data_IF_949465926890
#
_entry.id   IF_949465926890
#
_cell.length_a   1.000
_cell.length_b   1.000
_cell.length_c   1.000
_cell.angle_alpha   90.00
_cell.angle_beta   90.00
_cell.angle_gamma   90.00
#
_symmetry.space_group_name_H-M   'P 1'
#
loop_
_entity.id
_entity.type
_entity.pdbx_description
1 polymer ?
#
# COMPACT_ATOMS: atom_id res chain seq x y z
N UNK A 1 -22.41 22.75 3.64
CA UNK A 1 -23.50 21.82 3.65
C UNK A 1 -23.90 20.62 2.60
N UNK A 2 -23.15 20.53 1.61
CA UNK A 2 -23.66 19.87 0.31
C UNK A 2 -22.77 18.04 0.62
N UNK A 3 -21.47 18.66 0.92
CA UNK A 3 -20.74 17.35 0.77
C UNK A 3 -21.41 16.30 1.96
N UNK A 4 -21.54 16.61 3.24
CA UNK A 4 -22.12 16.26 4.48
C UNK A 4 -23.55 15.38 4.15
N UNK A 5 -24.14 15.81 2.96
CA UNK A 5 -25.64 15.41 2.81
C UNK A 5 -25.50 14.71 1.78
N UNK A 6 -24.73 14.26 0.99
CA UNK A 6 -24.02 13.37 0.09
C UNK A 6 -23.81 12.39 0.59
N UNK A 7 -22.88 12.46 1.73
CA UNK A 7 -21.92 10.89 2.36
C UNK A 7 -23.02 10.78 3.17
N UNK A 8 -24.19 10.87 3.67
CA UNK A 8 -25.19 10.74 4.71
C UNK A 8 -26.17 9.45 3.76
N UNK A 9 -26.08 10.16 2.21
CA UNK A 9 -26.96 9.45 1.54
C UNK A 9 -26.52 8.12 0.67
N UNK A 10 -25.25 8.57 0.42
CA UNK A 10 -24.15 7.41 -0.04
C UNK A 10 -23.81 6.39 1.31
N UNK A 11 -23.80 6.26 2.49
CA UNK A 11 -23.79 5.74 3.47
C UNK A 11 -25.14 4.96 3.83
N UNK A 12 -26.25 5.77 3.60
CA UNK A 12 -27.74 4.58 3.55
C UNK A 12 -27.74 3.56 2.07
N UNK A 13 -26.94 4.26 1.28
CA UNK A 13 -27.43 3.16 0.06
C UNK A 13 -26.41 2.25 0.00
N UNK A 14 -24.87 2.19 0.33
CA UNK A 14 -24.27 0.96 0.70
C UNK A 14 -24.67 0.06 2.00
N UNK A 15 -25.25 0.81 3.10
CA UNK A 15 -25.93 -0.03 3.76
C UNK A 15 -27.31 -0.62 4.08
N UNK A 16 -28.33 -0.36 2.58
CA UNK A 16 -29.03 -1.04 1.87
C UNK A 16 -28.92 -2.05 1.42
N UNK A 17 -27.83 -1.94 0.26
CA UNK A 17 -27.80 -2.96 -0.62
C UNK A 17 -27.02 -3.86 0.53
N UNK A 18 -26.37 -3.79 1.49
CA UNK A 18 -25.37 -4.84 1.99
C UNK A 18 -26.01 -5.36 2.88
N UNK A 19 -27.20 -5.42 3.53
CA UNK A 19 -27.98 -6.11 4.52
C UNK A 19 -28.07 -7.37 4.11
N UNK A 20 -27.81 -8.05 3.15
CA UNK A 20 -27.53 -9.60 2.71
C UNK A 20 -26.23 -10.11 2.79
N UNK A 21 -24.68 -9.34 2.71
CA UNK A 21 -23.46 -9.22 2.30
C UNK A 21 -22.86 -10.07 3.29
N UNK A 22 -22.75 -11.45 3.15
CA UNK A 22 -22.11 -12.57 3.61
C UNK A 22 -20.95 -12.19 4.07
N UNK A 23 -20.18 -12.51 4.86
CA UNK A 23 -18.39 -11.92 5.07
C UNK A 23 -17.24 -12.98 3.81
N UNK A 24 -18.37 -13.92 3.54
CA UNK A 24 -17.80 -15.10 2.69
C UNK A 24 -17.51 -13.81 1.33
N UNK A 25 -18.94 -13.81 0.59
CA UNK A 25 -18.86 -12.94 -0.88
C UNK A 25 -17.83 -11.73 -0.59
N UNK A 26 -18.13 -10.90 0.50
CA UNK A 26 -16.68 -10.01 0.56
C UNK A 26 -15.05 -10.62 0.57
N UNK A 27 -14.82 -11.74 1.47
CA UNK A 27 -13.89 -12.57 0.92
C UNK A 27 -13.47 -12.82 -0.45
N UNK A 28 -14.36 -13.73 -1.03
CA UNK A 28 -14.11 -13.98 -2.44
C UNK A 28 -13.96 -13.14 -3.32
N UNK A 29 -14.66 -11.51 -3.36
CA UNK A 29 -14.43 -10.43 -4.13
C UNK A 29 -12.75 -10.52 -4.07
N UNK A 30 -12.52 -9.89 -2.83
CA UNK A 30 -11.42 -9.11 -2.66
C UNK A 30 -10.28 -10.23 -2.77
N UNK A 31 -10.30 -11.78 -2.49
CA UNK A 31 -9.55 -13.31 -2.58
C UNK A 31 -9.45 -13.18 -4.13
N UNK A 32 -10.16 -13.19 -5.31
CA UNK A 32 -9.95 -13.08 -6.20
C UNK A 32 -9.53 -12.04 -6.91
N UNK A 33 -9.63 -10.64 -6.71
CA UNK A 33 -8.88 -9.32 -7.13
C UNK A 33 -7.18 -9.59 -6.17
N UNK A 34 -7.02 -10.66 -5.02
CA UNK A 34 -5.34 -11.01 -4.68
C UNK A 34 -4.89 -11.83 -5.63
N UNK A 35 -5.74 -12.84 -6.09
CA UNK A 35 -5.49 -14.30 -7.62
C UNK A 35 -5.09 -13.60 -8.59
N UNK A 36 -6.13 -12.48 -9.10
CA UNK A 36 -5.98 -11.55 -10.56
C UNK A 36 -5.56 -10.64 -10.97
N UNK A 37 -5.51 -9.78 -9.86
CA UNK A 37 -5.04 -8.46 -9.44
C UNK A 37 -3.14 -8.11 -9.90
N UNK A 38 -2.64 -9.04 -10.77
CA UNK A 38 -1.97 -8.64 -11.24
C UNK A 38 -1.28 -7.98 -11.89
N UNK A 39 0.08 -6.86 -12.41
CA UNK A 39 0.01 -5.85 -13.17
C UNK A 39 -0.04 -4.05 -12.10
N UNK A 40 0.10 -4.45 -10.99
CA UNK A 40 0.11 -2.98 -10.10
C UNK A 40 -1.43 -2.28 -9.96
N UNK A 41 -1.18 -0.98 -9.79
CA UNK A 41 -2.26 -0.48 -9.93
C UNK A 41 -3.43 -0.36 -10.87
N UNK A 42 -2.99 -0.13 -12.30
CA UNK A 42 -3.63 -0.04 -13.32
C UNK A 42 -4.16 -1.70 -13.78
N UNK A 43 -3.68 -2.78 -13.14
CA UNK A 43 -4.72 -3.64 -13.11
C UNK A 43 -5.59 -4.22 -12.19
N UNK A 44 -5.32 -3.72 -11.63
CA UNK A 44 -5.97 -3.86 -9.93
C UNK A 44 -6.93 -3.22 -9.73
N UNK A 45 -6.80 -1.82 -10.03
CA UNK A 45 -7.88 -1.13 -9.84
C UNK A 45 -9.67 -1.32 -10.77
N UNK A 46 -9.38 -1.83 -12.27
CA UNK A 46 -10.29 -1.94 -12.45
C UNK A 46 -11.25 -3.18 -12.20
N UNK A 47 -10.28 -4.70 -11.83
CA UNK A 47 -10.68 -5.71 -11.42
C UNK A 47 -11.14 -5.45 -9.84
N UNK A 48 -10.85 -4.61 -9.07
CA UNK A 48 -11.87 -4.39 -7.78
C UNK A 48 -12.87 -3.58 -8.03
N UNK A 49 -12.91 -2.25 -9.40
CA UNK A 49 -14.07 -1.45 -9.52
C UNK A 49 -15.67 -2.91 -9.78
N UNK A 50 -14.66 -4.20 -10.99
CA UNK A 50 -15.74 -5.13 -11.07
C UNK A 50 -16.12 -5.76 -10.09
N UNK A 51 -15.57 -6.19 -9.11
CA UNK A 51 -16.34 -7.32 -8.15
C UNK A 51 -16.90 -6.03 -7.18
N UNK A 52 -16.64 -4.58 -7.16
CA UNK A 52 -17.34 -4.49 -6.57
C UNK A 52 -19.03 -3.52 -6.67
N UNK A 53 -18.55 -2.92 -7.97
CA UNK A 53 -19.64 -2.04 -8.39
C UNK A 53 -20.41 -3.14 -9.30
N UNK A 54 -19.71 -3.43 -10.54
CA UNK A 54 -20.44 -4.04 -11.22
C UNK A 54 -21.18 -5.30 -10.84
N UNK A 55 -20.47 -6.57 -10.52
CA UNK A 55 -20.68 -7.64 -9.55
C UNK A 55 -21.73 -8.13 -8.60
N UNK A 56 -21.37 -7.07 -7.25
CA UNK A 56 -21.61 -7.07 -6.18
C UNK A 56 -22.60 -5.91 -6.05
N UNK A 57 -22.53 -4.72 -6.26
CA UNK A 57 -23.23 -3.27 -6.99
C UNK A 57 -23.27 -2.62 -5.05
N UNK A 58 -21.84 -3.17 -4.25
CA UNK A 58 -21.93 -2.44 -2.85
C UNK A 58 -22.16 -1.25 -3.29
N UNK A 59 -21.29 -0.46 -4.25
CA UNK A 59 -20.94 0.43 -4.16
C UNK A 59 -21.18 1.26 -5.62
N UNK A 60 -21.14 2.92 -5.95
CA UNK A 60 -21.37 3.31 -7.09
C UNK A 60 -20.43 3.93 -7.94
N UNK A 61 -20.05 3.79 -8.86
CA UNK A 61 -19.03 4.79 -9.60
C UNK A 61 -18.16 5.88 -9.28
N UNK A 62 -19.22 6.76 -8.49
CA UNK A 62 -19.55 7.71 -7.52
C UNK A 62 -18.31 7.53 -6.28
N UNK A 63 -19.18 6.67 -5.88
CA UNK A 63 -18.41 6.51 -4.55
C UNK A 63 -17.02 5.70 -4.48
N UNK A 64 -16.91 4.79 -5.63
CA UNK A 64 -15.52 4.02 -5.49
C UNK A 64 -14.79 5.11 -6.06
N UNK A 65 -14.99 6.33 -7.05
CA UNK A 65 -14.08 7.62 -7.26
C UNK A 65 -13.65 8.46 -6.76
N UNK A 66 -14.34 8.18 -5.07
CA UNK A 66 -14.20 8.93 -3.92
C UNK A 66 -13.29 8.17 -2.96
N UNK A 67 -13.46 6.74 -2.83
CA UNK A 67 -12.18 6.31 -2.25
C UNK A 67 -11.24 6.07 -3.14
N UNK A 68 -11.39 6.39 -4.01
CA UNK A 68 -10.02 5.76 -5.13
C UNK A 68 -9.37 7.08 -5.11
N UNK A 69 -9.53 8.14 -4.84
CA UNK A 69 -9.06 9.56 -4.46
C UNK A 69 -8.51 9.11 -3.37
N UNK A 70 -9.03 9.14 -1.96
CA UNK A 70 -8.67 8.91 -1.17
C UNK A 70 -7.22 7.72 -0.96
N UNK A 71 -7.87 6.69 -1.84
CA UNK A 71 -6.56 5.69 -1.54
C UNK A 71 -5.15 6.00 -2.45
N UNK A 72 -5.36 7.50 -3.11
CA UNK A 72 -4.18 7.83 -4.01
C UNK A 72 -3.37 8.75 -3.09
N UNK A 73 -3.98 9.76 -1.84
CA UNK A 73 -3.98 10.75 -0.92
C UNK A 73 -2.86 10.11 -0.08
N UNK A 74 -3.00 8.83 0.58
CA UNK A 74 -2.41 7.95 1.60
C UNK A 74 -1.22 7.48 0.71
N UNK A 75 0.26 7.24 1.46
CA UNK A 75 0.90 6.63 1.15
C UNK A 75 1.01 4.96 1.12
N UNK A 76 1.25 3.87 0.47
CA UNK A 76 1.34 2.63 0.41
C UNK A 76 0.60 1.61 -0.45
N UNK A 77 0.44 0.61 -0.79
CA UNK A 77 -0.10 0.02 -1.65
C UNK A 77 -1.87 -0.10 -1.83
N UNK A 78 -2.41 0.44 -3.17
CA UNK A 78 -3.79 1.13 -3.41
C UNK A 78 -4.65 -0.33 -3.07
N UNK A 79 -4.20 -1.33 -3.23
CA UNK A 79 -5.03 -2.52 -3.32
C UNK A 79 -5.51 -2.62 -2.23
N UNK A 80 -4.47 -2.56 -0.88
CA UNK A 80 -4.92 -2.78 0.51
C UNK A 80 -5.82 -1.77 0.89
N UNK A 81 -4.99 -0.80 0.34
CA UNK A 81 -6.31 0.62 0.51
C UNK A 81 -7.52 0.35 0.80
N UNK A 82 -8.11 0.27 -0.54
CA UNK A 82 -9.44 -0.11 -1.45
C UNK A 82 -9.67 -1.02 -0.63
N UNK A 83 -9.20 -2.16 -0.62
CA UNK A 83 -9.88 -3.74 0.33
C UNK A 83 -10.38 -3.02 1.70
N UNK A 84 -9.35 -2.25 2.26
CA UNK A 84 -9.87 -1.70 4.09
C UNK A 84 -10.92 -0.95 3.70
N UNK A 85 -11.07 -0.12 2.91
CA UNK A 85 -11.80 1.10 2.98
C UNK A 85 -13.22 0.76 1.96
N UNK A 86 -13.34 -0.22 1.57
CA UNK A 86 -14.50 -1.21 0.95
C UNK A 86 -14.77 -1.55 1.74
N UNK A 87 -14.29 -2.26 2.57
CA UNK A 87 -14.68 -3.47 3.73
C UNK A 87 -14.87 -2.99 4.53
N UNK A 88 -14.58 -1.96 5.03
CA UNK A 88 -15.11 -1.11 6.52
C UNK A 88 -16.70 -0.59 6.28
N UNK A 89 -16.45 0.24 4.36
CA UNK A 89 -18.15 0.90 4.45
C UNK A 89 -19.05 -0.59 4.37
N UNK A 90 -18.68 -1.79 3.50
CA UNK A 90 -19.81 -2.80 3.25
C UNK A 90 -19.81 -3.24 4.16
N UNK A 91 -19.37 -4.12 5.32
CA UNK A 91 -19.18 -4.75 6.28
C UNK A 91 -19.13 -4.38 7.74
N UNK A 92 -18.47 -3.28 7.89
CA UNK A 92 -18.17 -2.47 9.26
C UNK A 92 -16.36 -2.70 9.56
N UNK A 93 -16.14 -2.69 10.72
CA UNK A 93 -14.51 -3.10 11.14
C UNK A 93 -14.27 -4.72 11.01
N UNK A 94 -15.35 -5.68 10.80
CA UNK A 94 -14.95 -7.22 10.77
C UNK A 94 -14.50 -7.21 9.21
N UNK A 95 -15.85 -6.49 8.43
CA UNK A 95 -15.39 -6.49 6.55
C UNK A 95 -14.01 -5.55 6.18
N UNK A 96 -13.39 -4.42 7.22
CA UNK A 96 -11.99 -4.02 6.83
C UNK A 96 -10.97 -5.23 6.86
N UNK A 97 -11.00 -6.16 8.08
CA UNK A 97 -10.26 -6.99 8.73
C UNK A 97 -10.22 -8.03 7.47
N UNK A 98 -11.42 -8.56 7.08
CA UNK A 98 -11.63 -9.72 6.24
C UNK A 98 -11.21 -9.64 4.91
N UNK A 99 -11.37 -8.69 4.22
CA UNK A 99 -11.33 -7.65 2.91
C UNK A 99 -9.00 -7.56 3.01
N UNK A 100 -9.07 -7.08 3.72
CA UNK A 100 -7.49 -6.90 3.43
C UNK A 100 -6.54 -8.22 4.00
N UNK A 101 -6.88 -9.50 4.43
CA UNK A 101 -6.70 -11.04 4.83
C UNK A 101 -6.93 -11.43 3.13
N UNK A 102 -8.24 -11.51 2.90
CA UNK A 102 -8.86 -11.92 1.29
C UNK A 102 -7.45 -11.39 0.02
N UNK A 103 -7.04 -10.32 0.33
CA UNK A 103 -5.81 -9.38 -0.64
C UNK A 103 -4.62 -10.60 -0.19
N UNK A 104 -4.11 -10.31 0.78
CA UNK A 104 -2.86 -10.88 1.02
C UNK A 104 -2.63 -12.78 1.35
N UNK A 105 -3.85 -12.96 1.73
CA UNK A 105 -3.65 -14.55 1.83
C UNK A 105 -3.09 -15.11 0.69
N UNK A 106 -3.71 -15.10 -0.96
CA UNK A 106 -3.42 -15.62 -2.15
C UNK A 106 -1.69 -15.40 -2.23
N UNK A 107 -0.90 -14.34 -1.87
CA UNK A 107 0.36 -14.04 -1.36
C UNK A 107 1.33 -14.68 -0.97
N UNK A 108 0.32 -14.94 0.99
CA UNK A 108 1.15 -15.75 1.68
C UNK A 108 1.26 -17.51 1.07
N UNK A 109 -0.12 -17.65 0.45
CA UNK A 109 -0.09 -19.30 0.20
C UNK A 109 0.82 -19.81 -0.45
N UNK A 110 0.95 -18.73 -1.89
CA UNK A 110 1.52 -18.40 -3.13
C UNK A 110 3.19 -18.97 -3.00
N UNK A 111 3.23 -18.11 -1.70
CA UNK A 111 4.94 -17.99 -1.15
C UNK A 111 5.14 -19.02 -0.03
N UNK A 112 4.67 -19.46 0.85
CA UNK A 112 4.89 -20.86 1.39
C UNK A 112 4.78 -22.17 0.73
N UNK A 113 3.63 -22.63 -0.70
CA UNK A 113 4.20 -23.13 -1.59
C UNK A 113 5.41 -23.44 -2.66
N UNK A 114 5.71 -21.78 -2.93
CA UNK A 114 6.58 -21.66 -3.36
C UNK A 114 8.11 -21.82 -3.00
N UNK A 115 8.53 -21.41 -1.77
CA UNK A 115 9.47 -21.83 -1.13
C UNK A 115 9.53 -23.12 -0.88
N UNK A 116 8.51 -24.12 -0.32
CA UNK A 116 8.69 -25.39 -0.07
C UNK A 116 8.81 -26.26 -1.23
N UNK A 117 8.40 -26.03 -2.09
CA UNK A 117 8.81 -26.40 -3.66
C UNK A 117 10.31 -26.37 -3.74
N UNK A 118 10.77 -24.77 -3.99
CA UNK A 118 11.73 -24.61 -3.89
C UNK A 118 13.44 -25.31 -3.18
N UNK A 119 12.97 -25.04 -1.32
CA UNK A 119 13.63 -25.78 -0.57
C UNK A 119 13.79 -27.67 -0.79
N UNK A 120 12.75 -27.81 -1.55
CA UNK A 120 12.78 -29.66 -1.78
C UNK A 120 13.37 -29.74 -3.26
N UNK A 121 13.66 -29.10 -4.12
CA UNK A 121 14.92 -29.20 -4.94
C UNK A 121 16.23 -28.38 -4.65
N UNK A 122 16.29 -28.08 -3.61
CA UNK A 122 17.79 -27.26 -3.16
C UNK A 122 18.94 -27.76 -3.54
N UNK A 123 18.89 -29.28 -3.85
CA UNK A 123 20.02 -30.07 -3.84
C UNK A 123 20.36 -29.85 -5.23
N UNK A 124 19.75 -29.75 -5.95
CA UNK A 124 20.66 -29.10 -7.57
C UNK A 124 21.33 -27.88 -7.28
N UNK A 125 22.67 -27.73 -8.00
CA UNK A 125 23.16 -26.75 -7.82
C UNK A 125 22.91 -26.07 -8.89
N UNK A 126 22.21 -25.88 -9.83
CA UNK A 126 21.67 -24.99 -10.93
C UNK A 126 20.24 -23.87 -9.46
N UNK A 127 19.70 -24.94 -8.75
CA UNK A 127 18.83 -23.63 -8.32
C UNK A 127 19.75 -22.84 -6.97
N UNK A 128 20.30 -23.87 -6.39
CA UNK A 128 21.58 -22.73 -5.54
C UNK A 128 21.86 -21.58 -6.29
N UNK A 129 22.47 -21.66 -7.35
CA UNK A 129 22.60 -20.81 -8.22
C UNK A 129 22.00 -19.38 -8.88
N UNK A 130 20.71 -19.78 -8.82
CA UNK A 130 19.65 -19.29 -9.40
C UNK A 130 19.39 -18.32 -8.24
N UNK A 131 19.33 -18.97 -6.72
CA UNK A 131 18.40 -17.76 -5.63
C UNK A 131 19.59 -17.15 -5.21
N UNK A 132 21.13 -17.75 -5.15
CA UNK A 132 22.25 -16.41 -4.92
C UNK A 132 22.47 -15.13 -6.01
N UNK A 133 21.64 -15.76 -7.76
CA UNK A 133 21.91 -14.74 -8.29
C UNK A 133 20.38 -13.23 -7.89
N UNK A 134 19.56 -14.00 -6.73
CA UNK A 134 18.31 -12.69 -6.40
C UNK A 134 19.32 -11.97 -5.86
N UNK A 135 19.79 -11.81 -4.67
CA UNK A 135 21.01 -11.55 -3.81
C UNK A 135 21.59 -10.08 -4.39
N UNK A 136 22.54 -10.11 -5.96
CA UNK A 136 22.75 -8.76 -6.64
C UNK A 136 21.74 -8.15 -6.89
N UNK A 137 20.69 -8.96 -7.43
CA UNK A 137 19.51 -8.25 -7.60
C UNK A 137 18.51 -7.19 -7.09
N UNK A 138 18.32 -7.57 -6.16
CA UNK A 138 17.77 -6.83 -4.68
C UNK A 138 19.16 -5.80 -4.15
N UNK A 139 19.78 -6.05 -4.15
CA UNK A 139 21.22 -5.14 -3.55
C UNK A 139 20.97 -4.07 -4.51
N UNK A 140 21.17 -4.30 -5.92
CA UNK A 140 21.13 -3.05 -6.82
C UNK A 140 19.20 -2.32 -6.65
N UNK A 141 18.24 -3.19 -6.47
CA UNK A 141 17.20 -2.61 -6.57
C UNK A 141 17.08 -1.22 -5.14
N UNK A 142 17.86 -1.85 -4.38
CA UNK A 142 18.09 -1.44 -3.07
C UNK A 142 18.66 -0.08 -2.81
N UNK A 143 19.79 -0.37 -3.83
CA UNK A 143 20.58 0.72 -4.32
C UNK A 143 20.19 1.79 -4.96
N UNK A 144 19.30 1.43 -5.99
CA UNK A 144 18.74 2.35 -7.11
C UNK A 144 17.41 3.33 -5.95
N UNK A 145 16.73 2.48 -5.41
CA UNK A 145 15.93 3.50 -4.69
C UNK A 145 16.48 4.34 -3.56
N UNK A 146 17.36 3.54 -3.09
CA UNK A 146 17.92 4.77 -1.83
C UNK A 146 18.68 5.98 -2.82
N UNK A 147 19.36 5.85 -3.83
CA UNK A 147 20.17 6.70 -4.89
C UNK A 147 18.51 8.33 -5.02
N UNK A 148 17.91 7.27 -5.45
CA UNK A 148 16.30 8.17 -5.73
C UNK A 148 15.90 8.95 -5.04
N UNK A 149 15.64 8.04 -3.40
CA UNK A 149 15.15 9.19 -1.86
C UNK A 149 16.53 10.10 -1.88
N UNK A 150 17.75 9.50 -2.11
CA UNK A 150 18.68 11.07 -1.66
C UNK A 150 18.57 12.29 -2.70
N UNK A 151 18.18 12.06 -4.37
CA UNK A 151 18.36 12.73 -5.34
C UNK A 151 17.13 13.70 -4.90
N UNK A 152 16.09 12.99 -4.78
CA UNK A 152 14.46 13.81 -3.94
C UNK A 152 14.82 14.22 -3.19
N UNK A 153 15.60 13.75 -1.91
CA UNK A 153 15.90 14.71 -0.93
C UNK A 153 16.57 16.05 -1.01
N UNK A 154 18.09 15.87 -1.86
CA UNK A 154 18.87 16.75 -2.24
C UNK A 154 18.05 18.24 -3.27
N UNK A 155 17.46 17.61 -4.01
CA UNK A 155 16.11 18.52 -5.24
C UNK A 155 15.17 19.49 -4.13
N UNK A 156 14.69 18.87 -3.40
CA UNK A 156 13.47 19.37 -2.34
C UNK A 156 14.27 20.52 -1.27
N UNK A 157 15.31 20.09 -0.83
CA UNK A 157 15.81 20.55 1.34
C UNK A 157 16.57 21.47 0.74
N UNK A 158 17.20 21.01 -0.53
CA UNK A 158 18.75 21.52 -0.82
C UNK A 158 20.29 20.58 -0.48
N UNK A 159 20.84 20.53 -0.97
CA UNK A 159 21.88 19.46 -1.35
C UNK A 159 22.49 19.71 0.04
N UNK A 160 23.14 20.63 0.41
CA UNK A 160 23.67 21.36 1.85
C UNK A 160 22.95 20.52 3.12
N UNK A 161 21.90 20.81 3.34
CA UNK A 161 20.64 20.43 4.47
C UNK A 161 20.86 18.99 3.86
N UNK A 162 20.66 18.33 2.90
CA UNK A 162 20.69 16.72 3.21
C UNK A 162 21.96 16.11 3.07
N UNK A 163 23.23 16.91 2.57
CA UNK A 163 24.11 16.14 3.19
C UNK A 163 24.36 16.34 4.96
N UNK A 164 24.26 17.41 5.26
CA UNK A 164 24.23 17.33 6.52
C UNK A 164 22.68 16.74 8.13
N UNK A 165 21.68 16.21 7.15
CA UNK A 165 20.71 15.19 7.84
C UNK A 165 21.41 13.76 7.28
N UNK A 166 22.15 13.77 6.02
CA UNK A 166 22.40 12.38 6.25
C UNK A 166 23.66 11.78 6.47
N UNK A 167 24.51 13.03 7.15
CA UNK A 167 25.33 12.81 7.99
C UNK A 167 25.41 12.63 9.26
N UNK A 168 24.75 13.56 9.85
CA UNK A 168 23.65 13.61 11.30
C UNK A 168 22.54 11.73 11.44
N UNK A 169 22.20 11.55 10.54
CA UNK A 169 21.92 10.10 10.67
C UNK A 169 22.80 8.91 11.07
N UNK A 170 23.45 9.17 9.69
CA UNK A 170 24.62 8.43 9.90
C UNK A 170 25.52 8.01 11.17
N UNK A 171 26.16 9.07 11.84
CA UNK A 171 26.59 9.49 12.98
C UNK A 171 26.02 9.21 13.92
N UNK A 172 24.18 9.26 14.12
CA UNK A 172 23.02 8.90 15.11
C UNK A 172 23.48 7.16 15.03
N UNK A 173 23.27 6.95 13.66
CA UNK A 173 23.45 5.21 13.71
C UNK A 173 24.82 4.52 13.93
N UNK A 174 25.79 5.00 13.69
CA UNK A 174 26.89 4.47 13.88
C UNK A 174 27.69 4.69 15.51
N UNK A 175 27.39 5.87 16.07
CA UNK A 175 27.83 6.48 17.45
C UNK A 175 26.96 6.10 18.65
N UNK A 176 25.76 5.76 18.14
CA UNK A 176 24.85 5.80 19.26
C UNK A 176 24.07 4.50 19.44
N UNK A 177 24.54 3.60 18.81
CA UNK A 177 24.14 2.30 18.56
C UNK A 177 22.73 2.36 18.56
N UNK A 178 21.72 2.98 18.52
CA UNK A 178 20.36 3.30 18.33
C UNK A 178 19.44 2.21 17.43
N UNK A 179 18.65 1.83 17.81
CA UNK A 179 17.95 1.34 16.65
C UNK A 179 16.83 1.74 16.26
N UNK A 180 17.19 1.75 14.93
CA UNK A 180 16.70 2.94 13.68
C UNK A 180 15.01 2.85 13.69
N UNK A 181 14.40 2.36 14.18
CA UNK A 181 12.91 2.37 14.30
C UNK A 181 12.30 3.41 15.30
N UNK A 182 13.60 3.55 16.88
CA UNK A 182 13.66 4.88 17.35
C UNK A 182 13.71 6.21 16.83
N UNK A 183 14.60 5.90 16.09
CA UNK A 183 15.13 7.28 15.27
C UNK A 183 13.71 7.52 14.31
N UNK A 184 13.26 6.63 13.14
CA UNK A 184 12.16 7.05 12.99
C UNK A 184 10.79 7.79 13.84
N UNK A 185 10.69 7.01 14.81
CA UNK A 185 9.39 7.13 15.73
C UNK A 185 9.90 9.07 16.21
N UNK A 186 11.38 9.26 16.42
CA UNK A 186 11.65 10.65 16.85
C UNK A 186 11.24 12.13 15.76
N UNK A 187 12.03 11.02 14.41
CA UNK A 187 11.60 11.96 13.26
C UNK A 187 10.23 12.43 13.27
N UNK A 188 9.07 10.98 13.28
CA UNK A 188 8.02 11.45 13.11
C UNK A 188 7.34 12.20 14.12
N UNK A 189 7.96 12.16 15.14
CA UNK A 189 7.20 13.56 16.20
C UNK A 189 7.44 14.58 16.30
N UNK A 190 8.90 14.86 16.09
CA UNK A 190 9.67 16.11 15.32
C UNK A 190 8.65 16.65 14.17
N UNK A 191 8.36 15.89 13.12
CA UNK A 191 7.83 16.50 12.13
C UNK A 191 6.66 17.09 12.47
N UNK A 192 5.19 15.96 13.28
CA UNK A 192 4.40 16.45 13.92
C UNK A 192 4.34 17.86 14.92
N UNK A 193 5.39 17.97 15.44
CA UNK A 193 5.44 18.80 16.40
C UNK A 193 5.87 20.25 15.52
N UNK A 194 6.74 19.92 14.63
CA UNK A 194 6.96 21.10 13.68
C UNK A 194 5.96 21.16 12.47
N UNK A 195 4.87 21.07 12.23
CA UNK A 195 3.80 21.36 11.42
C UNK A 195 3.58 22.86 11.02
N UNK A 196 4.15 23.70 10.52
CA UNK A 196 3.46 24.01 10.05
C UNK A 196 4.62 25.10 8.43
N UNK A 197 3.64 25.03 7.35
CA UNK A 197 3.40 26.25 6.33
C UNK A 197 4.42 26.05 4.79
N UNK A 198 3.88 25.09 3.78
CA UNK A 198 4.15 25.65 2.70
C UNK A 198 3.35 24.53 1.62
N UNK A 199 2.15 24.81 0.51
CA UNK A 199 1.67 24.00 0.04
C UNK A 199 2.70 23.69 -1.47
N UNK A 200 3.07 22.63 -2.25
CA UNK A 200 3.57 23.26 -3.14
C UNK A 200 2.45 22.86 -4.04
N UNK A 201 2.74 24.25 -5.08
CA UNK A 201 1.85 24.27 -6.37
C UNK A 201 2.73 23.40 -7.38
N UNK A 202 1.18 22.57 -8.43
CA UNK A 202 1.10 22.42 -9.48
C UNK A 202 1.71 22.95 -10.43
N UNK A 203 2.25 22.09 -11.10
CA UNK A 203 3.01 21.94 -12.41
C UNK A 203 2.41 20.67 -13.63
N UNK A 204 1.93 21.18 -14.35
CA UNK A 204 0.93 20.85 -15.61
C UNK A 204 1.76 20.89 -16.66
N UNK A 205 2.23 19.89 -17.33
CA UNK A 205 2.64 20.10 -18.77
C UNK A 205 4.17 19.89 -19.48
N UNK A 206 4.06 18.93 -19.46
CA UNK A 206 4.25 18.57 -21.01
C UNK A 206 4.14 16.99 -22.24
#
# INVERSE_FOLDING_TARGET
MGCVFVSDKQDKYIKQNSRGTSQLRLFLAFFRVGVLGYGGGPGSIPLIHKEVVDRYQWLSDEDFGDILALANTLPGPIATKLAGYIGQRVSGVLGMINAILAVIMPTIVLMIVLLTFLSSISEFDWVSGMTAAVIPVVGVMLGVLTWQFFKKAGDGIGWIKTILMSAAVLVLLELAGVHPGIIIGVLIILALVRRDGKPQAEGEGS
#
